data_IF_147127183779
#
_entry.id   IF_147127183779
#
_cell.length_a   1.000
_cell.length_b   1.000
_cell.length_c   1.000
_cell.angle_alpha   90.00
_cell.angle_beta   90.00
_cell.angle_gamma   90.00
#
_symmetry.space_group_name_H-M   'P 1'
#
loop_
_entity.id
_entity.type
_entity.pdbx_description
1 polymer ?
#
# COMPACT_ATOMS: atom_id res chain seq x y z
N UNK A 1 -10.76 16.50 -6.32
CA UNK A 1 -10.43 15.65 -5.28
C UNK A 1 -9.97 14.50 -5.80
N UNK A 2 -8.99 13.98 -4.99
CA UNK A 2 -7.70 13.04 -5.02
C UNK A 2 -8.38 11.55 -5.26
N UNK A 3 -8.30 10.98 -6.12
CA UNK A 3 -8.03 9.45 -6.20
C UNK A 3 -7.68 8.94 -5.35
N UNK A 4 -8.03 8.07 -4.26
CA UNK A 4 -7.05 7.35 -3.32
C UNK A 4 -7.67 6.06 -3.20
N UNK A 5 -6.45 4.97 -3.17
CA UNK A 5 -6.09 3.48 -3.73
C UNK A 5 -7.06 3.10 -2.54
N UNK A 6 -6.61 3.83 -1.06
CA UNK A 6 -6.79 3.40 0.21
C UNK A 6 -6.59 5.13 1.20
N UNK A 7 -7.67 4.60 2.11
CA UNK A 7 -7.55 6.01 3.18
C UNK A 7 -6.42 6.46 3.30
N UNK A 8 -6.43 8.14 3.08
CA UNK A 8 -5.06 8.78 3.49
C UNK A 8 -4.40 8.78 5.01
N UNK A 9 -5.36 8.46 5.85
CA UNK A 9 -4.84 8.17 7.07
C UNK A 9 -4.37 6.80 7.38
N UNK A 10 -4.76 5.17 6.37
CA UNK A 10 -3.93 4.45 6.52
C UNK A 10 -2.97 4.59 5.92
N UNK A 11 -2.74 4.94 5.04
CA UNK A 11 -1.29 5.63 4.11
C UNK A 11 -0.39 6.41 5.31
N UNK A 12 -1.01 7.46 6.14
CA UNK A 12 0.10 7.78 6.94
C UNK A 12 0.44 7.51 7.97
N UNK A 13 -0.71 6.77 8.42
CA UNK A 13 -0.24 6.02 9.97
C UNK A 13 0.43 5.35 10.01
N UNK A 14 0.33 4.46 8.65
CA UNK A 14 0.13 2.90 8.68
C UNK A 14 1.58 2.37 7.40
N UNK A 15 1.84 3.16 6.63
CA UNK A 15 2.70 3.04 5.60
C UNK A 15 3.81 3.89 5.89
N UNK A 16 3.35 5.25 5.78
CA UNK A 16 4.59 6.18 5.97
C UNK A 16 5.62 5.77 7.17
N UNK A 17 5.43 5.90 8.18
CA UNK A 17 6.03 5.46 9.60
C UNK A 17 7.23 4.23 9.17
N UNK A 18 6.66 2.77 8.30
CA UNK A 18 7.28 2.18 8.52
C UNK A 18 8.52 2.36 7.35
N UNK A 19 8.60 3.30 6.16
CA UNK A 19 9.75 3.75 5.44
C UNK A 19 10.45 4.61 6.06
N UNK A 20 11.64 4.17 5.56
CA UNK A 20 13.30 5.19 6.40
C UNK A 20 12.72 6.56 6.03
N UNK A 21 12.94 7.27 7.32
CA UNK A 21 13.01 8.32 7.37
C UNK A 21 14.29 8.86 6.53
N UNK A 22 14.59 9.88 6.08
CA UNK A 22 15.80 10.53 5.28
C UNK A 22 16.43 11.10 6.75
N UNK A 23 17.40 11.07 7.38
CA UNK A 23 18.55 10.90 7.98
C UNK A 23 19.16 12.21 8.24
N UNK A 24 18.38 13.50 7.16
CA UNK A 24 18.81 14.41 7.20
C UNK A 24 17.57 15.29 7.52
N UNK A 25 17.36 16.59 8.49
CA UNK A 25 16.61 17.07 8.98
C UNK A 25 15.53 18.13 7.65
N UNK A 26 15.31 17.34 6.58
CA UNK A 26 15.03 18.24 5.61
C UNK A 26 13.63 17.29 5.50
N UNK A 27 12.46 18.03 5.95
CA UNK A 27 11.21 17.99 5.54
C UNK A 27 10.93 17.73 4.24
N UNK A 28 10.60 16.49 3.68
CA UNK A 28 10.20 16.80 2.20
C UNK A 28 8.81 17.07 1.76
N UNK A 29 9.10 18.22 1.26
CA UNK A 29 8.09 19.01 0.94
C UNK A 29 7.51 18.20 -0.19
N UNK A 30 7.94 16.96 -0.59
CA UNK A 30 7.38 16.35 -1.07
C UNK A 30 5.97 15.25 -0.60
N UNK A 31 5.09 14.97 -1.45
CA UNK A 31 3.83 14.47 -1.11
C UNK A 31 3.85 13.11 -0.93
N UNK A 32 4.83 12.19 0.07
CA UNK A 32 4.84 10.82 -0.01
C UNK A 32 3.85 10.03 0.16
N UNK A 33 2.68 10.57 1.01
CA UNK A 33 1.27 9.74 0.93
C UNK A 33 0.99 9.63 -0.84
N UNK A 34 1.34 10.74 -1.82
CA UNK A 34 0.48 10.95 -2.84
C UNK A 34 1.36 9.64 -3.68
N UNK A 35 2.50 9.88 -3.11
CA UNK A 35 3.80 8.98 -4.31
C UNK A 35 3.64 7.63 -3.70
N UNK A 36 2.67 7.14 -2.48
CA UNK A 36 2.73 5.93 -2.23
C UNK A 36 1.13 5.52 -2.83
N UNK A 37 0.19 6.39 -2.76
CA UNK A 37 -1.18 6.36 -3.56
C UNK A 37 -0.87 5.85 -4.97
N UNK A 38 -0.18 6.62 -5.84
CA UNK A 38 0.85 6.68 -6.97
C UNK A 38 0.75 5.05 -7.12
N UNK A 39 2.26 4.54 -5.98
CA UNK A 39 2.53 3.19 -6.49
C UNK A 39 1.15 2.07 -5.98
N UNK A 40 0.11 2.37 -4.98
CA UNK A 40 -0.42 1.57 -4.84
C UNK A 40 -1.49 1.58 -6.43
N UNK A 41 -2.13 2.53 -7.12
CA UNK A 41 -3.01 2.54 -8.07
C UNK A 41 -1.95 1.89 -8.61
N UNK A 42 -0.92 1.92 -8.93
CA UNK A 42 0.09 0.81 -10.23
C UNK A 42 0.04 -0.29 -9.88
N UNK A 43 0.00 -0.81 -8.71
CA UNK A 43 0.42 -2.38 -7.86
C UNK A 43 -1.50 -2.81 -8.23
N UNK A 44 -2.16 -2.18 -7.97
CA UNK A 44 -3.87 -2.64 -7.66
C UNK A 44 -4.15 -2.77 -9.18
N UNK A 45 -3.56 -2.04 -10.30
CA UNK A 45 -4.93 -1.76 -11.72
C UNK A 45 -3.47 -2.16 -13.13
N UNK A 46 -2.24 -2.89 -13.04
CA UNK A 46 -1.18 -3.15 -13.80
C UNK A 46 -1.20 -2.35 -15.06
N UNK A 47 -1.94 -0.94 -14.94
CA UNK A 47 -1.33 -0.03 -15.67
C UNK A 47 0.04 0.18 -15.70
N UNK A 48 0.55 0.79 -17.19
CA UNK A 48 1.88 1.19 -17.38
C UNK A 48 2.17 2.35 -17.09
N UNK A 49 3.59 2.62 -16.42
CA UNK A 49 4.04 3.80 -15.64
C UNK A 49 3.64 5.32 -16.78
N UNK A 50 3.77 5.24 -17.89
CA UNK A 50 3.54 6.45 -18.84
C UNK A 50 1.79 6.43 -18.84
N UNK A 51 1.04 5.49 -17.99
CA UNK A 51 -0.15 5.86 -18.43
C UNK A 51 -1.01 5.80 -16.97
N UNK A 52 -0.03 6.29 -16.03
CA UNK A 52 -0.72 6.72 -14.79
C UNK A 52 -1.38 8.36 -14.75
N UNK A 53 -2.97 7.90 -14.36
CA UNK A 53 -3.29 9.00 -14.40
C UNK A 53 -2.59 10.64 -12.95
N UNK A 54 -1.85 10.93 -12.85
CA UNK A 54 -0.83 11.71 -11.66
C UNK A 54 -1.54 12.79 -11.59
N UNK A 55 -2.50 13.67 -12.49
CA UNK A 55 -3.44 14.54 -12.20
C UNK A 55 -3.97 14.32 -11.46
N UNK A 56 -4.99 13.52 -11.20
CA UNK A 56 -5.89 12.38 -10.57
C UNK A 56 -5.47 12.05 -8.88
N UNK A 57 -4.25 11.96 -8.87
CA UNK A 57 -3.58 10.81 -7.82
C UNK A 57 -2.96 11.72 -6.99
N UNK A 58 -2.73 13.36 -7.62
CA UNK A 58 -1.97 14.22 -6.34
C UNK A 58 -3.08 15.79 -6.66
N UNK A 59 -2.64 15.90 -5.44
CA UNK A 59 -3.76 17.17 -5.33
C UNK A 59 -2.85 18.71 -5.82
N UNK A 60 -1.89 19.63 -4.86
CA UNK A 60 -1.28 20.50 -5.13
C UNK A 60 -0.06 20.33 -6.23
N UNK A 61 0.82 19.91 -5.54
CA UNK A 61 2.57 19.17 -6.56
C UNK A 61 2.09 17.88 -7.01
N UNK A 62 1.58 18.23 -8.50
CA UNK A 62 1.73 16.88 -9.56
C UNK A 62 3.14 16.79 -9.88
N UNK A 63 3.61 15.60 -9.52
CA UNK A 63 4.56 14.54 -9.76
C UNK A 63 4.62 14.17 -11.02
N UNK A 64 5.52 13.94 -12.28
CA UNK A 64 5.77 13.35 -13.20
C UNK A 64 5.46 11.96 -12.93
N UNK A 65 5.27 10.70 -13.67
CA UNK A 65 5.40 9.41 -13.90
C UNK A 65 6.85 9.16 -13.89
N UNK A 66 7.76 9.84 -14.37
CA UNK A 66 8.99 9.35 -13.72
C UNK A 66 9.73 9.25 -12.49
N UNK A 67 8.99 10.37 -11.78
CA UNK A 67 9.33 10.73 -10.53
C UNK A 67 9.03 9.68 -9.28
N UNK A 68 7.64 9.57 -9.37
CA UNK A 68 7.32 8.52 -8.89
C UNK A 68 7.78 7.10 -9.46
N UNK A 69 8.19 6.50 -10.18
CA UNK A 69 9.02 5.40 -10.76
C UNK A 69 10.42 5.45 -10.06
N UNK A 70 11.04 6.32 -10.18
CA UNK A 70 12.67 6.70 -9.65
C UNK A 70 12.60 6.51 -7.66
N UNK A 71 11.44 6.90 -7.52
CA UNK A 71 11.12 6.80 -6.27
C UNK A 71 10.82 5.44 -5.92
N UNK A 72 10.25 4.54 -6.49
CA UNK A 72 9.57 3.22 -6.52
C UNK A 72 10.60 2.12 -6.59
N UNK A 73 11.50 2.76 -7.65
CA UNK A 73 12.85 1.78 -8.19
C UNK A 73 13.89 1.99 -7.04
N UNK A 74 13.83 3.46 -6.12
CA UNK A 74 15.28 3.62 -5.04
C UNK A 74 14.85 3.16 -3.89
N UNK A 75 13.08 2.59 -3.40
CA UNK A 75 12.83 1.90 -2.32
C UNK A 75 13.07 0.41 -2.86
N UNK A 76 12.83 -0.11 -3.86
CA UNK A 76 12.77 -1.31 -4.56
C UNK A 76 14.47 -2.05 -4.52
N UNK A 77 15.14 -1.18 -4.86
CA UNK A 77 17.08 -1.38 -4.90
C UNK A 77 16.99 -1.55 -3.38
N UNK A 78 16.87 -0.51 -2.69
CA UNK A 78 17.02 -0.26 -1.08
C UNK A 78 16.64 -1.63 0.00
N UNK A 79 15.49 -2.22 -0.83
CA UNK A 79 14.92 -3.32 0.21
C UNK A 79 13.98 -3.06 0.96
N UNK A 80 13.73 -1.43 0.81
CA UNK A 80 12.94 -0.39 1.92
C UNK A 80 11.27 -0.82 1.12
N UNK A 81 10.86 -0.75 0.12
CA UNK A 81 9.95 -1.24 -0.04
C UNK A 81 9.16 -2.04 0.33
N UNK A 82 9.90 -3.65 0.35
CA UNK A 82 9.82 -4.88 0.80
C UNK A 82 9.66 -5.08 2.53
N UNK A 83 10.86 -4.31 3.28
CA UNK A 83 10.62 -4.38 4.62
C UNK A 83 9.24 -4.02 5.40
N UNK A 84 9.22 -2.35 4.63
CA UNK A 84 7.64 -1.67 4.85
C UNK A 84 6.63 -2.58 4.53
N UNK A 85 6.58 -3.40 3.50
CA UNK A 85 5.30 -4.43 3.69
C UNK A 85 5.14 -5.65 4.41
N UNK A 86 6.35 -6.35 4.54
CA UNK A 86 6.21 -7.32 5.60
C UNK A 86 6.18 -6.91 6.77
N UNK A 87 6.59 -5.75 7.18
CA UNK A 87 6.68 -5.20 8.35
C UNK A 87 4.68 -4.20 8.30
N UNK A 88 4.39 -4.38 7.73
CA UNK A 88 2.51 -4.16 7.60
C UNK A 88 1.92 -4.79 7.20
N UNK A 89 2.28 -6.53 7.26
CA UNK A 89 1.79 -7.69 6.84
C UNK A 89 1.63 -8.14 8.55
N UNK A 90 2.67 -8.09 9.17
CA UNK A 90 3.16 -8.59 10.71
C UNK A 90 1.93 -8.03 11.53
N UNK A 91 2.02 -6.32 11.53
CA UNK A 91 1.42 -5.75 12.20
C UNK A 91 -0.24 -6.08 12.48
N UNK A 92 -0.46 -6.41 10.83
CA UNK A 92 -1.92 -6.86 10.46
C UNK A 92 -2.13 -8.02 10.35
N UNK A 93 -1.43 -9.11 10.84
CA UNK A 93 -1.06 -10.21 10.56
C UNK A 93 -2.54 -11.09 11.71
N UNK A 94 -2.53 -10.33 12.80
CA UNK A 94 -3.85 -10.96 13.86
C UNK A 94 -4.63 -10.63 13.22
N UNK A 95 -4.77 -9.52 12.66
CA UNK A 95 -6.37 -9.41 11.80
C UNK A 95 -7.04 -9.87 10.28
N UNK A 96 -5.73 -10.37 9.96
CA UNK A 96 -5.83 -11.48 8.46
C UNK A 96 -5.87 -12.44 9.03
N UNK A 97 -5.67 -12.92 10.36
CA UNK A 97 -5.70 -14.45 11.18
C UNK A 97 -6.88 -14.35 11.87
N UNK A 98 -8.11 -14.33 10.88
CA UNK A 98 -9.65 -13.83 11.46
C UNK A 98 -10.50 -15.03 11.22
N UNK A 99 -10.15 -16.22 10.24
CA UNK A 99 -10.99 -16.87 10.03
C UNK A 99 -10.20 -18.32 9.16
N UNK A 100 -10.00 -19.22 9.78
CA UNK A 100 -10.58 -20.64 9.48
C UNK A 100 -11.02 -21.63 10.42
N UNK A 101 -11.81 -21.09 11.65
CA UNK A 101 -12.07 -21.52 12.09
C UNK A 101 -14.04 -21.70 12.38
N UNK A 102 -14.64 -22.38 12.11
CA UNK A 102 -15.98 -22.36 12.51
C UNK A 102 -16.61 -22.23 11.21
N UNK A 103 -16.27 -23.15 10.02
CA UNK A 103 -17.04 -24.11 9.07
C UNK A 103 -17.51 -25.05 9.97
N UNK A 104 -18.52 -24.92 11.00
CA UNK A 104 -19.14 -25.75 11.81
C UNK A 104 -19.21 -27.42 11.00
N UNK A 105 -18.71 -28.58 11.29
CA UNK A 105 -19.41 -29.56 10.62
C UNK A 105 -20.48 -30.04 10.64
N UNK A 106 -21.44 -30.13 9.78
CA UNK A 106 -22.84 -30.56 9.20
C UNK A 106 -22.69 -32.21 9.46
N UNK A 107 -23.31 -32.41 10.76
CA UNK A 107 -23.26 -33.79 11.51
C UNK A 107 -24.04 -34.55 10.06
N UNK A 108 -23.06 -35.91 10.14
CA UNK A 108 -23.63 -37.01 9.16
C UNK A 108 -25.29 -37.20 9.89
N UNK A 109 -26.23 -37.03 8.93
CA UNK A 109 -27.53 -37.52 9.36
C UNK A 109 -27.44 -38.96 8.83
N UNK A 110 -27.35 -40.13 9.94
CA UNK A 110 -27.93 -41.43 9.72
C UNK A 110 -29.12 -41.14 9.13
N UNK A 111 -29.27 -42.05 8.08
CA UNK A 111 -30.45 -42.36 7.70
C UNK A 111 -30.49 -43.64 7.30
N UNK A 112 -31.23 -44.86 8.91
CA UNK A 112 -31.31 -46.25 8.58
C UNK A 112 -33.32 -46.14 7.60
N UNK A 113 -33.45 -46.61 6.55
CA UNK A 113 -33.95 -47.47 6.44
C UNK A 113 -33.57 -48.25 5.32
#
# INVERSE_FOLDING_TARGET
MMYQVLDKNIIENEIVPNLPTPKRGFSPRAPLNQIINCILYKLKTGVQWEYLPVKSLFEDKVLSYQSVFYHYRKWCISNVWEDCWIQLLSKNKSKLDLSSGDLGSVSKVGGHF
#
